data_IF_176526122614
#
_entry.id   IF_176526122614
#
_cell.length_a   1.000
_cell.length_b   1.000
_cell.length_c   1.000
_cell.angle_alpha   90.00
_cell.angle_beta   90.00
_cell.angle_gamma   90.00
#
_symmetry.space_group_name_H-M   'P 1'
#
loop_
_entity.id
_entity.type
_entity.pdbx_description
1 polymer ?
#
# COMPACT_ATOMS: atom_id res chain seq x y z
N UNK A 1 -29.70 19.60 -23.86
CA UNK A 1 -29.48 19.17 -22.51
C UNK A 1 -27.82 18.75 -22.35
N UNK A 2 -27.47 19.30 -21.55
CA UNK A 2 -25.42 19.70 -21.00
C UNK A 2 -25.13 18.16 -20.84
N UNK A 3 -24.23 17.71 -21.86
CA UNK A 3 -23.68 15.98 -22.16
C UNK A 3 -23.33 15.65 -20.34
N UNK A 4 -23.58 14.57 -20.08
CA UNK A 4 -23.10 14.14 -18.69
C UNK A 4 -21.89 14.09 -18.30
N UNK A 5 -21.43 15.08 -17.56
CA UNK A 5 -20.16 15.22 -17.15
C UNK A 5 -19.85 14.07 -15.48
N UNK A 6 -20.03 12.92 -15.76
CA UNK A 6 -19.38 11.79 -15.16
C UNK A 6 -17.98 12.23 -14.83
N UNK A 7 -17.51 12.26 -13.58
CA UNK A 7 -15.92 13.26 -13.66
C UNK A 7 -15.53 12.24 -12.24
N UNK A 8 -14.51 11.25 -12.32
CA UNK A 8 -14.26 10.46 -11.23
C UNK A 8 -13.37 11.59 -10.89
N UNK A 9 -13.33 12.13 -9.76
CA UNK A 9 -12.10 13.09 -8.81
C UNK A 9 -11.89 12.39 -8.10
N UNK A 10 -10.71 11.89 -7.89
CA UNK A 10 -9.74 11.24 -7.22
C UNK A 10 -8.76 12.03 -6.24
N UNK A 11 -9.32 12.23 -4.93
CA UNK A 11 -8.68 13.40 -4.45
C UNK A 11 -7.51 12.61 -3.14
N UNK A 12 -6.37 12.45 -3.85
CA UNK A 12 -5.36 11.70 -2.53
C UNK A 12 -5.06 12.49 -1.48
N UNK A 13 -5.02 12.46 -0.24
CA UNK A 13 -4.00 13.14 0.90
C UNK A 13 -2.74 12.94 1.16
N UNK A 14 -2.04 13.90 1.22
CA UNK A 14 -1.07 14.06 2.41
C UNK A 14 -1.81 15.23 3.46
N UNK A 15 -1.65 15.19 4.75
CA UNK A 15 -1.77 15.60 5.70
C UNK A 15 -2.26 16.73 6.20
N UNK A 16 -1.85 18.13 4.81
CA UNK A 16 -1.88 19.28 4.82
C UNK A 16 -3.44 20.05 3.53
N UNK A 17 -3.14 19.15 2.45
CA UNK A 17 -3.95 19.18 1.03
C UNK A 17 -4.15 18.16 0.29
N UNK A 18 -5.06 18.51 -0.80
CA UNK A 18 -5.13 17.37 -2.10
C UNK A 18 -4.23 17.55 -2.95
N UNK A 19 -2.80 17.20 -3.33
CA UNK A 19 -2.07 17.56 -4.25
C UNK A 19 -2.51 17.08 -5.86
N UNK A 20 -3.73 15.67 -6.06
CA UNK A 20 -3.78 15.52 -7.40
C UNK A 20 -5.24 15.41 -7.51
N UNK A 21 -5.75 15.41 -8.44
CA UNK A 21 -7.22 15.00 -8.90
C UNK A 21 -6.81 14.79 -10.38
N UNK A 22 -7.77 13.31 -10.53
CA UNK A 22 -7.91 12.43 -11.74
C UNK A 22 -9.23 12.36 -12.37
N UNK A 23 -9.58 12.72 -13.50
CA UNK A 23 -10.26 13.21 -14.54
C UNK A 23 -10.24 12.34 -15.35
N UNK A 24 -11.54 11.59 -14.90
CA UNK A 24 -12.26 10.65 -16.26
C UNK A 24 -13.65 10.76 -16.44
N UNK A 25 -13.74 11.19 -17.60
CA UNK A 25 -15.28 11.53 -18.74
C UNK A 25 -15.21 12.95 -18.59
N UNK A 26 -14.40 13.65 -18.18
CA UNK A 26 -13.82 15.24 -17.99
C UNK A 26 -14.16 15.83 -19.92
N UNK A 27 -14.79 17.09 -19.74
CA UNK A 27 -15.00 17.79 -20.58
C UNK A 27 -16.12 16.75 -21.79
N UNK A 28 -17.09 17.16 -20.94
CA UNK A 28 -18.34 16.25 -22.29
C UNK A 28 -17.96 15.16 -22.56
N UNK A 29 -17.49 14.31 -21.66
CA UNK A 29 -16.48 12.47 -22.05
C UNK A 29 -15.79 12.77 -22.79
N UNK A 30 -15.14 13.57 -23.08
CA UNK A 30 -14.36 13.21 -23.84
C UNK A 30 -12.74 12.79 -23.74
N UNK A 31 -12.54 13.10 -22.44
CA UNK A 31 -10.78 12.77 -22.29
C UNK A 31 -10.90 12.65 -20.85
N UNK A 32 -9.49 11.89 -20.67
CA UNK A 32 -9.10 11.77 -19.27
C UNK A 32 -8.02 12.69 -19.37
N UNK A 33 -7.90 13.27 -17.63
CA UNK A 33 -6.77 14.12 -17.33
C UNK A 33 -6.20 13.71 -16.07
N UNK A 34 -5.37 14.39 -15.68
CA UNK A 34 -4.66 14.33 -14.33
C UNK A 34 -4.20 15.63 -13.91
N UNK A 35 -4.50 16.66 -12.79
CA UNK A 35 -3.98 17.41 -12.41
C UNK A 35 -3.39 17.37 -11.03
N UNK A 36 -2.00 18.17 -11.03
CA UNK A 36 -1.13 18.24 -9.73
C UNK A 36 -1.13 20.03 -9.29
N UNK A 37 -1.89 20.13 -8.23
CA UNK A 37 -2.00 20.93 -6.86
C UNK A 37 -2.90 21.78 -7.58
N UNK A 38 -3.95 21.71 -8.22
CA UNK A 38 -5.20 22.64 -8.68
C UNK A 38 -4.64 23.70 -9.93
N UNK A 39 -3.33 23.24 -10.39
CA UNK A 39 -2.63 24.38 -11.11
C UNK A 39 -2.63 23.74 -12.88
N UNK A 40 -2.96 25.02 -13.67
CA UNK A 40 -2.89 24.20 -15.31
C UNK A 40 -1.58 24.58 -15.28
N UNK A 41 -0.94 23.91 -16.70
CA UNK A 41 -1.76 23.28 -17.31
C UNK A 41 -1.60 21.56 -16.24
N UNK A 42 -3.13 20.58 -16.99
CA UNK A 42 -2.70 19.50 -16.39
C UNK A 42 -1.83 18.64 -16.95
N UNK A 43 -0.98 17.91 -15.89
CA UNK A 43 0.09 16.52 -15.82
C UNK A 43 0.21 15.70 -17.00
N UNK A 44 -1.10 15.46 -17.05
CA UNK A 44 -1.87 14.07 -18.24
C UNK A 44 -3.28 14.84 -18.90
N UNK A 45 -3.35 15.31 -20.24
CA UNK A 45 -4.29 15.13 -20.56
C UNK A 45 -4.71 14.72 -22.24
N UNK A 46 -5.45 13.50 -22.42
CA UNK A 46 -5.73 12.63 -23.56
C UNK A 46 -6.86 12.36 -23.66
N UNK A 47 -7.02 12.39 -24.85
CA UNK A 47 -8.78 12.03 -25.71
C UNK A 47 -9.01 10.65 -25.08
N UNK A 48 -10.32 10.83 -24.62
CA UNK A 48 -11.15 9.40 -24.21
C UNK A 48 -12.36 9.33 -24.30
N UNK A 49 -13.26 9.14 -25.93
CA UNK A 49 -14.37 9.92 -25.55
C UNK A 49 -15.71 8.53 -25.36
N UNK A 50 -16.53 8.96 -24.77
CA UNK A 50 -17.36 8.18 -24.62
C UNK A 50 -17.00 6.72 -23.10
N UNK A 51 -16.15 7.62 -22.14
CA UNK A 51 -15.91 6.44 -21.48
C UNK A 51 -16.78 6.69 -20.45
N UNK A 52 -17.81 7.27 -20.14
CA UNK A 52 -18.79 7.16 -18.88
C UNK A 52 -20.52 6.74 -19.29
N UNK A 53 -21.19 6.13 -19.03
CA UNK A 53 -22.62 6.34 -19.23
C UNK A 53 -23.31 6.15 -18.34
N UNK A 54 -24.69 6.75 -18.75
CA UNK A 54 -25.95 6.86 -17.75
C UNK A 54 -26.61 5.73 -17.16
N UNK A 55 -26.60 4.10 -18.09
CA UNK A 55 -27.42 3.74 -18.10
C UNK A 55 -26.43 2.21 -17.94
N UNK A 56 -25.21 1.85 -17.03
CA UNK A 56 -24.34 1.17 -17.11
C UNK A 56 -22.50 1.93 -16.42
N UNK A 57 -22.76 1.04 -15.38
CA UNK A 57 -21.28 1.03 -14.52
C UNK A 57 -20.07 0.67 -15.36
N UNK A 58 -19.34 1.05 -15.61
CA UNK A 58 -17.72 1.05 -16.11
C UNK A 58 -17.15 0.58 -14.60
N UNK A 59 -15.92 -0.10 -14.82
CA UNK A 59 -14.84 -0.55 -14.27
C UNK A 59 -13.83 -0.09 -14.42
N UNK A 60 -13.32 0.87 -13.66
CA UNK A 60 -12.15 1.42 -13.42
C UNK A 60 -11.14 0.83 -12.20
N UNK A 61 -9.78 0.72 -12.49
CA UNK A 61 -8.87 0.88 -11.01
C UNK A 61 -8.00 2.12 -11.58
N UNK A 62 -7.03 2.09 -10.10
CA UNK A 62 -6.00 2.86 -10.09
C UNK A 62 -5.11 2.80 -8.93
N UNK A 63 -4.15 2.91 -9.45
CA UNK A 63 -2.76 2.37 -8.33
C UNK A 63 -2.17 3.85 -8.37
N UNK A 64 -1.38 4.07 -7.14
CA UNK A 64 -0.41 4.79 -6.82
C UNK A 64 1.26 3.95 -6.26
N UNK A 65 2.27 4.07 -6.77
CA UNK A 65 3.13 3.02 -7.29
C UNK A 65 4.38 3.46 -7.20
N UNK A 66 5.20 4.02 -6.22
CA UNK A 66 6.71 4.72 -6.59
C UNK A 66 6.31 6.04 -7.28
N UNK A 67 5.68 7.17 -7.26
CA UNK A 67 5.53 8.42 -7.83
C UNK A 67 4.68 7.80 -8.89
N UNK A 68 4.40 6.66 -9.04
CA UNK A 68 4.13 6.67 -10.14
C UNK A 68 1.79 6.39 -10.46
N UNK A 69 1.63 6.93 -10.98
CA UNK A 69 -0.06 6.42 -11.10
C UNK A 69 -0.39 5.99 -12.25
N UNK A 70 -1.29 5.14 -12.24
CA UNK A 70 -1.56 3.95 -13.08
C UNK A 70 -3.21 3.88 -13.01
N UNK A 71 -3.90 3.93 -14.61
CA UNK A 71 -5.14 3.87 -14.73
C UNK A 71 -5.37 2.90 -15.40
N UNK A 72 -6.46 1.81 -15.04
CA UNK A 72 -6.99 1.01 -16.33
C UNK A 72 -8.60 0.75 -16.16
N UNK A 73 -8.97 -0.16 -16.76
CA UNK A 73 -10.14 -0.79 -17.03
C UNK A 73 -10.19 -2.15 -17.08
N UNK A 74 -11.38 -2.21 -16.16
CA UNK A 74 -12.29 -3.50 -16.17
C UNK A 74 -11.09 -4.61 -15.42
N UNK A 75 -10.82 -6.00 -16.08
CA UNK A 75 -9.99 -6.85 -15.15
C UNK A 75 -8.71 -6.43 -16.26
N UNK A 76 -8.46 -5.43 -16.75
CA UNK A 76 -7.15 -5.55 -17.71
C UNK A 76 -5.92 -5.30 -16.76
N UNK A 77 -5.40 -6.27 -16.51
CA UNK A 77 -4.04 -5.50 -15.27
C UNK A 77 -3.35 -4.49 -16.69
N UNK A 78 -3.05 -4.25 -17.61
CA UNK A 78 -2.50 -3.22 -18.49
C UNK A 78 -2.98 -2.03 -18.29
N UNK A 79 -2.51 -1.03 -18.25
CA UNK A 79 -2.69 0.33 -17.50
C UNK A 79 -3.23 0.85 -18.94
N UNK A 80 -4.20 1.60 -19.43
CA UNK A 80 -4.22 2.46 -20.40
C UNK A 80 -3.07 3.89 -20.52
N UNK A 81 -3.05 4.40 -19.10
CA UNK A 81 -2.54 5.29 -18.92
C UNK A 81 -1.49 5.39 -17.71
N UNK A 82 -0.68 5.52 -18.20
CA UNK A 82 0.19 5.53 -16.84
C UNK A 82 1.34 7.00 -16.63
N UNK A 83 1.44 7.93 -15.25
CA UNK A 83 2.01 8.83 -14.65
C UNK A 83 2.66 8.79 -13.85
N UNK A 84 4.01 9.15 -14.16
CA UNK A 84 5.49 9.29 -12.65
C UNK A 84 5.38 10.54 -12.55
N UNK A 85 6.08 10.61 -11.35
CA UNK A 85 6.33 12.06 -10.39
C UNK A 85 7.19 11.66 -9.18
N UNK A 86 8.49 11.58 -9.60
CA UNK A 86 9.35 11.31 -8.27
C UNK A 86 8.80 11.81 -6.91
N UNK A 87 8.75 13.17 -6.97
CA UNK A 87 8.08 14.22 -6.12
C UNK A 87 7.07 13.72 -5.23
N UNK A 88 5.99 13.03 -5.78
CA UNK A 88 4.40 12.68 -5.41
C UNK A 88 4.55 11.70 -3.84
N UNK A 89 3.77 12.98 -3.07
CA UNK A 89 3.76 12.62 -1.28
C UNK A 89 3.50 10.59 -1.71
N UNK A 90 3.06 10.16 -0.54
CA UNK A 90 2.35 9.25 -0.16
C UNK A 90 1.06 9.15 0.24
N UNK A 91 -0.06 8.74 0.02
CA UNK A 91 -1.44 9.16 0.03
C UNK A 91 -2.00 7.72 0.66
N UNK A 92 -2.78 8.56 2.10
CA UNK A 92 -3.33 7.94 2.89
C UNK A 92 -4.38 7.47 2.96
N UNK A 93 -5.65 8.28 1.86
CA UNK A 93 -6.80 8.06 1.67
C UNK A 93 -7.28 8.55 -0.11
N UNK A 94 -8.46 8.38 -0.61
CA UNK A 94 -8.92 9.12 -1.96
C UNK A 94 -10.43 9.33 -1.16
N UNK A 95 -10.57 10.51 -1.96
CA UNK A 95 -12.23 11.02 -2.40
C UNK A 95 -12.50 10.67 -3.51
N UNK A 96 -13.99 10.30 -4.06
CA UNK A 96 -14.80 10.54 -4.97
C UNK A 96 -15.31 11.56 -5.23
N UNK A 97 -15.70 12.24 -5.87
CA UNK A 97 -16.79 13.12 -6.27
C UNK A 97 -17.37 13.28 -8.11
N UNK A 98 -18.41 13.49 -8.49
CA UNK A 98 -19.01 13.76 -10.00
C UNK A 98 -18.53 15.24 -9.83
N UNK A 99 -18.79 15.31 -11.29
CA UNK A 99 -18.09 16.69 -11.54
C UNK A 99 -19.39 17.79 -11.55
N UNK A 100 -19.17 19.34 -12.09
CA UNK A 100 -19.88 20.11 -11.45
C UNK A 100 -21.39 19.80 -12.95
N UNK A 101 -22.21 19.59 -11.56
CA UNK A 101 -23.53 19.93 -12.71
C UNK A 101 -24.38 18.29 -12.84
N UNK A 102 -23.16 17.51 -12.47
CA UNK A 102 -23.24 15.82 -13.03
C UNK A 102 -23.82 15.18 -11.29
N UNK A 103 -24.93 13.89 -11.74
CA UNK A 103 -25.10 13.31 -10.19
C UNK A 103 -24.49 11.62 -11.13
N UNK A 104 -24.33 10.86 -10.36
CA UNK A 104 -23.36 9.90 -10.77
C UNK A 104 -23.32 8.30 -9.09
N UNK A 105 -23.41 7.14 -9.42
CA UNK A 105 -23.32 6.57 -8.22
C UNK A 105 -22.25 5.82 -8.56
N UNK A 106 -21.41 5.43 -7.66
CA UNK A 106 -20.45 4.63 -7.91
C UNK A 106 -20.29 3.40 -6.61
N UNK A 107 -19.44 2.25 -6.98
CA UNK A 107 -18.90 1.21 -5.81
C UNK A 107 -17.58 0.94 -5.79
N UNK A 108 -17.13 1.50 -4.89
CA UNK A 108 -15.51 1.21 -4.51
C UNK A 108 -15.51 -0.75 -3.78
N UNK A 109 -14.29 -1.00 -4.79
CA UNK A 109 -14.07 -2.60 -4.47
C UNK A 109 -12.25 -2.17 -4.08
N UNK A 110 -12.30 -3.18 -3.05
CA UNK A 110 -11.04 -2.68 -1.68
C UNK A 110 -10.40 -4.21 -2.41
N UNK A 111 -11.15 -5.33 -2.68
CA UNK A 111 -10.53 -6.49 -2.77
C UNK A 111 -10.22 -7.21 -4.40
N UNK A 112 -9.87 -6.29 -5.10
CA UNK A 112 -9.47 -6.39 -6.30
C UNK A 112 -7.80 -7.46 -6.61
N UNK A 113 -7.46 -8.20 -6.73
CA UNK A 113 -6.43 -8.89 -6.86
C UNK A 113 -5.59 -8.48 -8.49
N UNK A 114 -6.41 -7.79 -9.58
CA UNK A 114 -5.87 -8.08 -10.99
C UNK A 114 -4.41 -7.22 -11.63
N UNK A 115 -4.36 -5.99 -10.72
CA UNK A 115 -3.25 -4.81 -10.61
C UNK A 115 -1.78 -5.44 -10.30
N UNK A 116 -0.53 -5.82 -10.44
CA UNK A 116 0.90 -6.17 -9.53
C UNK A 116 1.62 -5.39 -11.07
N UNK A 117 2.31 -4.52 -9.64
CA UNK A 117 3.01 -4.06 -10.34
C UNK A 117 4.23 -4.59 -10.93
N UNK A 118 5.27 -4.47 -12.00
CA UNK A 118 6.23 -5.02 -12.50
C UNK A 118 6.71 -5.35 -11.76
N UNK A 119 7.60 -6.61 -11.40
CA UNK A 119 8.87 -7.19 -10.77
C UNK A 119 9.77 -5.94 -10.77
N UNK A 120 10.42 -5.62 -9.46
CA UNK A 120 11.41 -4.68 -9.48
C UNK A 120 13.01 -5.53 -10.42
N UNK A 121 13.36 -4.58 -11.28
CA UNK A 121 14.73 -5.29 -11.20
C UNK A 121 15.13 -5.53 -10.06
N UNK A 122 15.84 -6.91 -10.12
CA UNK A 122 16.77 -7.42 -8.98
C UNK A 122 17.64 -6.44 -8.77
N UNK A 123 17.70 -5.32 -7.99
CA UNK A 123 19.00 -4.94 -7.82
C UNK A 123 19.65 -5.78 -6.99
N UNK A 124 20.68 -6.29 -6.91
CA UNK A 124 21.61 -6.90 -6.15
C UNK A 124 22.25 -6.05 -5.34
N UNK A 125 21.09 -5.35 -3.98
CA UNK A 125 21.47 -4.55 -2.94
C UNK A 125 23.24 -5.75 -2.26
N UNK A 126 24.07 -4.84 -2.17
CA UNK A 126 25.50 -5.64 -1.17
C UNK A 126 24.96 -5.56 -0.04
N UNK A 127 24.94 -6.82 0.61
CA UNK A 127 24.75 -7.64 1.73
C UNK A 127 22.79 -7.78 2.01
N UNK A 128 22.89 -9.17 1.94
CA UNK A 128 23.27 -10.44 2.58
C UNK A 128 22.74 -11.62 1.60
N UNK A 129 23.72 -12.58 1.76
CA UNK A 129 23.76 -13.68 1.03
C UNK A 129 23.25 -14.73 2.49
N UNK A 130 21.58 -15.03 1.98
CA UNK A 130 21.52 -16.50 2.93
C UNK A 130 21.35 -17.53 1.64
N UNK A 131 22.36 -18.43 2.32
CA UNK A 131 22.83 -19.69 1.36
C UNK A 131 21.39 -20.17 1.14
N UNK A 132 21.30 -20.69 0.10
CA UNK A 132 20.14 -21.83 -0.54
C UNK A 132 20.48 -23.18 0.02
N UNK A 133 20.01 -23.15 1.15
CA UNK A 133 20.43 -24.33 2.07
C UNK A 133 19.37 -24.30 3.37
N UNK A 134 18.16 -23.16 3.59
CA UNK A 134 17.54 -23.74 4.78
C UNK A 134 16.42 -25.01 4.58
N UNK A 135 16.60 -26.01 5.23
CA UNK A 135 15.68 -26.49 5.18
C UNK A 135 14.16 -26.08 5.24
N UNK A 136 13.03 -26.92 4.50
CA UNK A 136 11.59 -26.62 4.61
C UNK A 136 11.67 -27.21 6.25
N UNK A 137 12.22 -26.46 6.97
CA UNK A 137 11.23 -26.70 8.37
C UNK A 137 10.09 -26.27 8.48
N UNK A 138 9.02 -27.07 8.56
CA UNK A 138 7.54 -26.66 8.39
C UNK A 138 7.04 -26.34 9.94
N UNK A 139 7.41 -25.38 10.83
CA UNK A 139 6.84 -24.93 11.84
C UNK A 139 6.09 -23.89 11.02
N UNK A 140 4.69 -24.04 11.66
CA UNK A 140 3.53 -23.08 11.72
C UNK A 140 3.43 -21.65 12.19
N UNK A 141 3.62 -20.51 11.20
CA UNK A 141 3.72 -19.09 12.24
C UNK A 141 2.85 -18.86 13.13
N UNK A 142 3.74 -18.55 14.33
CA UNK A 142 2.27 -18.54 15.60
C UNK A 142 3.01 -17.42 16.29
N UNK A 143 2.21 -16.24 16.51
CA UNK A 143 2.14 -15.22 17.61
C UNK A 143 2.00 -15.58 18.98
N UNK A 144 3.01 -15.32 19.86
CA UNK A 144 3.01 -15.27 21.64
C UNK A 144 3.02 -14.07 21.80
N UNK A 145 1.71 -13.82 22.53
CA UNK A 145 1.60 -12.66 23.51
C UNK A 145 2.91 -12.56 23.98
N UNK A 146 3.11 -11.19 24.99
CA UNK A 146 4.56 -11.17 25.68
C UNK A 146 4.03 -9.59 26.12
N UNK A 147 5.01 -8.85 26.91
CA UNK A 147 5.12 -8.22 27.84
C UNK A 147 6.10 -7.52 28.03
N UNK A 148 6.66 -6.55 27.92
CA UNK A 148 8.01 -5.99 28.29
C UNK A 148 9.12 -6.33 27.46
N UNK A 149 10.18 -6.72 28.51
CA UNK A 149 11.57 -7.16 27.61
C UNK A 149 11.36 -8.69 27.35
N UNK A 150 10.23 -9.56 27.60
CA UNK A 150 10.45 -11.03 28.04
C UNK A 150 9.92 -11.14 25.81
N UNK A 151 11.98 -12.21 25.33
CA UNK A 151 11.60 -12.37 23.84
C UNK A 151 11.65 -14.31 24.29
N UNK A 152 10.43 -14.79 23.64
CA UNK A 152 10.55 -15.94 23.08
C UNK A 152 11.76 -16.72 22.97
N UNK A 153 12.02 -17.98 22.94
CA UNK A 153 13.56 -18.93 22.48
C UNK A 153 13.64 -18.80 20.97
N UNK A 154 12.60 -18.98 20.41
CA UNK A 154 11.92 -18.70 19.20
C UNK A 154 11.81 -17.63 18.06
N UNK A 155 11.87 -16.68 18.45
CA UNK A 155 11.40 -15.23 17.97
C UNK A 155 12.00 -15.16 16.88
N UNK A 156 11.26 -14.75 15.93
CA UNK A 156 12.10 -14.50 13.98
C UNK A 156 12.87 -13.61 14.00
N UNK A 157 14.09 -13.40 13.86
CA UNK A 157 15.25 -11.96 13.85
C UNK A 157 14.27 -11.09 12.49
N UNK A 158 14.06 -10.06 12.90
CA UNK A 158 13.48 -9.38 11.69
C UNK A 158 14.11 -8.35 11.26
N UNK A 159 15.45 -8.02 11.72
CA UNK A 159 16.12 -6.79 11.59
C UNK A 159 17.31 -6.59 12.43
N UNK A 160 18.28 -5.39 12.59
CA UNK A 160 19.41 -5.64 13.55
C UNK A 160 19.75 -3.54 13.61
N UNK A 161 19.46 -2.66 14.69
CA UNK A 161 19.39 -1.65 14.90
C UNK A 161 20.27 -1.84 16.19
N UNK A 162 21.86 -2.00 16.73
CA UNK A 162 22.60 -1.75 17.67
C UNK A 162 22.77 -3.11 18.15
N UNK A 163 21.31 -3.52 17.94
CA UNK A 163 20.64 -4.65 19.33
C UNK A 163 19.67 -5.62 18.15
N UNK A 164 19.75 -7.17 17.93
CA UNK A 164 19.17 -7.90 17.56
C UNK A 164 17.19 -7.57 17.94
N UNK A 165 16.57 -7.04 16.96
CA UNK A 165 14.62 -6.66 16.67
C UNK A 165 14.69 -7.96 16.24
N UNK A 166 13.42 -8.42 16.73
CA UNK A 166 12.42 -9.15 16.14
C UNK A 166 11.24 -8.75 16.05
N UNK A 167 10.52 -10.03 14.80
CA UNK A 167 8.96 -9.05 14.27
C UNK A 167 8.13 -8.96 15.43
N UNK A 168 7.18 -8.37 15.43
CA UNK A 168 6.00 -8.08 16.23
C UNK A 168 5.17 -7.53 15.57
N UNK A 169 4.00 -7.44 16.32
CA UNK A 169 2.73 -6.81 16.04
C UNK A 169 2.08 -6.19 17.19
N UNK A 170 1.38 -5.05 17.23
CA UNK A 170 0.46 -4.94 18.73
C UNK A 170 -0.44 -3.81 18.00
N UNK A 171 -1.82 -4.07 19.13
CA UNK A 171 -3.07 -3.17 18.69
C UNK A 171 -2.93 -1.70 18.91
N UNK A 172 -3.51 -1.08 18.01
CA UNK A 172 -3.08 0.60 18.26
C UNK A 172 -4.31 1.19 17.90
N UNK A 173 -5.37 1.56 18.27
CA UNK A 173 -6.59 3.17 17.41
C UNK A 173 -7.32 1.93 17.20
N UNK A 174 -7.46 0.32 17.26
CA UNK A 174 -8.38 -0.62 16.48
C UNK A 174 -7.51 -1.21 14.89
N UNK A 175 -6.48 -0.94 14.99
CA UNK A 175 -5.44 -1.83 14.19
C UNK A 175 -4.66 -2.84 14.54
N UNK A 176 -4.23 -4.03 14.32
CA UNK A 176 -3.63 -4.85 14.52
C UNK A 176 -2.15 -4.71 13.71
N UNK A 177 -1.36 -3.95 13.84
CA UNK A 177 -0.17 -3.29 13.04
C UNK A 177 1.01 -4.05 13.09
N UNK A 178 1.79 -4.80 11.85
CA UNK A 178 3.60 -5.32 12.31
C UNK A 178 4.56 -4.55 12.78
N UNK A 179 5.32 -4.75 13.48
CA UNK A 179 6.82 -3.64 13.61
C UNK A 179 7.74 -4.31 14.12
N UNK A 180 8.47 -3.55 15.12
CA UNK A 180 10.05 -4.35 15.10
C UNK A 180 9.94 -4.51 16.92
N UNK A 181 10.36 -4.97 17.31
CA UNK A 181 10.46 -5.62 18.71
C UNK A 181 11.92 -5.24 19.44
N UNK A 182 11.93 -4.27 20.32
CA UNK A 182 13.72 -3.48 20.29
C UNK A 182 13.46 -3.96 22.07
N UNK A 183 14.60 -5.38 22.00
CA UNK A 183 14.36 -6.10 23.46
C UNK A 183 14.52 -5.39 24.80
N UNK A 184 15.79 -4.24 24.24
CA UNK A 184 16.32 -3.15 25.37
C UNK A 184 15.06 -2.08 25.71
N UNK A 185 14.43 -1.88 24.85
CA UNK A 185 13.11 -1.13 25.48
C UNK A 185 11.86 -1.68 25.87
N UNK A 186 11.83 -2.74 25.60
CA UNK A 186 10.32 -3.85 26.52
C UNK A 186 9.64 -3.19 25.85
N UNK A 187 9.48 -2.98 24.08
CA UNK A 187 8.65 -2.46 22.95
C UNK A 187 8.31 -3.07 22.09
N UNK A 188 7.14 -3.20 21.70
CA UNK A 188 6.79 -3.20 20.09
C UNK A 188 6.69 -2.02 19.44
N UNK A 189 7.25 -1.37 18.68
CA UNK A 189 7.35 -0.10 17.92
C UNK A 189 6.76 -0.53 16.51
N UNK A 190 5.03 0.32 16.36
CA UNK A 190 4.59 -0.18 15.58
C UNK A 190 4.34 1.76 14.88
N UNK A 191 3.85 1.43 13.30
CA UNK A 191 4.26 2.86 11.97
C UNK A 191 2.46 3.12 12.25
N UNK A 192 1.41 4.43 13.33
CA UNK A 192 0.29 4.64 13.20
C UNK A 192 0.12 5.91 13.02
N UNK A 193 -0.39 6.40 11.97
CA UNK A 193 -1.02 7.84 12.31
C UNK A 193 0.16 8.84 11.95
N UNK A 194 1.06 8.42 10.81
CA UNK A 194 2.47 8.99 10.86
C UNK A 194 3.50 8.90 11.63
N UNK A 195 3.29 8.64 12.58
CA UNK A 195 4.19 8.11 13.83
C UNK A 195 4.51 7.00 14.31
N UNK A 196 5.83 6.75 15.07
CA UNK A 196 6.03 5.51 15.59
C UNK A 196 5.66 5.27 17.28
N UNK A 197 5.13 4.17 17.71
CA UNK A 197 4.41 4.08 18.62
C UNK A 197 4.97 2.67 19.60
N UNK A 198 5.64 3.11 20.49
CA UNK A 198 6.25 1.74 21.28
C UNK A 198 5.03 1.30 22.48
N UNK A 199 4.59 0.05 22.15
CA UNK A 199 3.40 -0.50 22.74
C UNK A 199 4.04 -2.06 23.58
N UNK A 200 4.37 -1.35 24.96
CA UNK A 200 4.73 -2.98 26.11
C UNK A 200 3.86 -3.81 25.86
N UNK A 201 2.30 -4.47 25.32
CA UNK A 201 1.81 -5.33 25.24
C UNK A 201 1.22 -5.53 23.78
N UNK A 202 2.67 -7.19 23.73
CA UNK A 202 2.88 -7.01 21.75
C UNK A 202 2.36 -8.70 21.54
N UNK A 203 2.61 -9.00 20.66
CA UNK A 203 2.90 -10.22 20.02
C UNK A 203 4.22 -10.99 19.76
N UNK A 204 4.92 -11.25 19.69
CA UNK A 204 6.20 -11.92 18.89
C UNK A 204 5.89 -13.23 17.94
N UNK A 205 6.55 -12.74 16.65
CA UNK A 205 6.29 -14.23 15.56
C UNK A 205 7.40 -15.12 15.86
N UNK A 206 6.60 -15.97 16.24
CA UNK A 206 7.65 -17.40 15.99
C UNK A 206 7.49 -18.38 15.92
N UNK A 207 8.28 -19.72 15.85
CA UNK A 207 7.74 -21.16 15.04
C UNK A 207 7.98 -20.93 13.72
N UNK A 208 8.73 -20.29 12.88
CA UNK A 208 8.68 -20.24 11.81
C UNK A 208 10.01 -19.48 11.29
N UNK A 209 10.56 -19.70 9.96
CA UNK A 209 11.94 -19.44 9.01
C UNK A 209 11.81 -18.95 7.43
N UNK A 210 11.56 -17.70 7.96
CA UNK A 210 10.96 -17.09 6.66
C UNK A 210 11.60 -16.58 5.10
N UNK A 211 11.76 -17.12 4.48
CA UNK A 211 12.75 -16.40 3.38
C UNK A 211 11.84 -14.39 3.02
N UNK A 212 13.02 -13.80 2.88
CA UNK A 212 12.60 -12.51 2.54
C UNK A 212 12.87 -12.47 1.03
N UNK A 213 11.61 -11.72 1.01
CA UNK A 213 11.96 -11.63 -0.88
C UNK A 213 12.08 -10.02 -1.04
N UNK A 214 13.14 -9.50 -1.70
CA UNK A 214 13.06 -8.33 -2.28
C UNK A 214 12.29 -8.14 -2.82
N UNK A 215 11.39 -7.27 -2.46
CA UNK A 215 10.24 -5.87 -3.69
C UNK A 215 10.58 -4.80 -3.44
N UNK A 216 10.20 -4.47 -4.98
CA UNK A 216 10.18 -2.88 -5.00
C UNK A 216 8.64 -2.15 -4.79
N UNK A 217 8.18 -1.30 -4.69
CA UNK A 217 7.12 -1.01 -3.69
C UNK A 217 5.27 -1.73 -3.93
N UNK A 218 5.27 -1.76 -3.01
CA UNK A 218 3.70 -2.44 -2.82
C UNK A 218 3.79 -3.88 -3.12
N UNK A 219 4.67 -4.04 -3.90
CA UNK A 219 4.60 -5.96 -4.25
C UNK A 219 4.25 -6.78 -3.33
N UNK A 220 3.47 -7.42 -2.82
CA UNK A 220 3.30 -8.79 -2.12
C UNK A 220 3.52 -9.48 -2.88
N UNK A 221 4.71 -10.46 -2.32
CA UNK A 221 4.67 -11.97 -2.76
C UNK A 221 3.53 -13.02 -2.65
N UNK A 222 3.39 -13.72 -3.71
CA UNK A 222 2.27 -14.61 -3.45
C UNK A 222 2.98 -15.95 -2.22
N UNK A 223 2.02 -15.79 -1.04
CA UNK A 223 2.27 -16.30 -0.21
C UNK A 223 3.12 -15.90 1.25
N UNK A 224 2.86 -14.16 1.10
CA UNK A 224 3.13 -13.23 2.05
C UNK A 224 2.90 -13.45 3.18
N UNK A 225 3.39 -13.60 4.52
CA UNK A 225 2.54 -13.37 6.03
C UNK A 225 2.08 -12.51 6.07
N UNK A 226 0.38 -12.42 6.07
CA UNK A 226 -0.48 -11.30 6.44
C UNK A 226 -0.05 -11.25 8.15
N UNK A 227 0.64 -10.22 8.40
CA UNK A 227 0.38 -10.25 10.27
C UNK A 227 -0.34 -9.48 10.88
N UNK A 228 -1.50 -8.55 10.28
CA UNK A 228 -2.31 -7.72 10.82
C UNK A 228 -3.35 -7.21 9.89
N UNK A 229 -4.02 -6.60 10.54
CA UNK A 229 -5.32 -5.91 9.69
C UNK A 229 -5.06 -4.18 10.56
N UNK A 230 -5.79 -3.46 9.25
CA UNK A 230 -6.20 -1.79 9.55
C UNK A 230 -7.48 -1.75 10.38
N UNK A 231 -7.94 -0.34 11.00
CA UNK A 231 -8.61 0.12 11.36
C UNK A 231 -10.20 -0.27 10.52
N UNK A 232 -9.58 -0.35 9.50
CA UNK A 232 -10.85 -0.96 8.47
C UNK A 232 -11.15 -2.56 7.96
N UNK A 233 -9.95 -3.15 8.35
CA UNK A 233 -9.93 -4.74 8.15
C UNK A 233 -8.82 -4.74 6.86
N UNK A 234 -7.90 -3.45 6.81
CA UNK A 234 -7.47 -3.70 5.37
C UNK A 234 -5.97 -5.07 5.79
N UNK A 235 -5.56 -5.77 4.90
CA UNK A 235 -4.23 -6.76 5.80
C UNK A 235 -3.38 -5.68 5.54
N UNK A 236 -2.54 -6.16 6.32
CA UNK A 236 -0.97 -5.85 6.61
C UNK A 236 0.22 -6.85 6.53
N UNK A 237 0.61 -6.65 6.13
CA UNK A 237 2.19 -7.50 5.71
C UNK A 237 3.18 -6.81 6.55
N UNK A 238 4.05 -8.05 6.43
CA UNK A 238 5.46 -7.85 6.82
C UNK A 238 6.67 -7.84 5.85
N UNK A 239 7.28 -6.17 6.12
CA UNK A 239 8.36 -6.03 5.41
C UNK A 239 9.50 -5.40 6.19
N UNK A 240 10.82 -5.89 5.56
CA UNK A 240 12.05 -5.04 6.09
C UNK A 240 12.31 -4.22 4.95
N UNK A 241 13.04 -2.87 5.73
CA UNK A 241 13.73 -1.79 4.87
C UNK A 241 15.04 -1.56 5.41
N UNK A 242 15.83 -1.77 4.34
CA UNK A 242 16.99 -1.24 5.11
C UNK A 242 17.75 0.17 4.96
N UNK A 243 17.88 1.02 5.87
CA UNK A 243 17.96 2.37 5.79
C UNK A 243 19.19 2.59 6.40
N UNK A 244 20.46 3.71 6.28
CA UNK A 244 22.16 3.33 6.53
C UNK A 244 22.27 1.86 6.73
N UNK A 245 22.93 1.36 8.04
CA UNK A 245 23.98 0.52 8.63
C UNK A 245 22.01 -0.44 9.49
N UNK A 246 21.15 0.09 9.63
CA UNK A 246 19.79 -0.38 10.35
C UNK A 246 18.85 -1.58 9.33
N UNK A 247 18.38 -2.65 9.85
CA UNK A 247 17.37 -3.33 8.68
C UNK A 247 16.43 -3.20 10.18
N UNK A 248 15.40 -2.81 9.77
CA UNK A 248 14.14 -2.28 10.47
C UNK A 248 12.55 -3.09 9.96
N UNK A 249 11.94 -4.01 10.45
CA UNK A 249 10.91 -4.50 10.28
C UNK A 249 9.81 -3.48 10.52
N UNK A 250 8.92 -3.60 9.61
CA UNK A 250 7.17 -2.74 9.51
C UNK A 250 6.34 -3.22 8.68
N UNK A 251 5.38 -2.34 8.39
CA UNK A 251 4.16 -3.14 7.53
C UNK A 251 4.69 -2.39 6.49
N UNK A 252 3.64 -3.64 5.51
CA UNK A 252 3.40 -3.20 3.95
C UNK A 252 2.15 -3.39 3.50
N UNK A 253 1.26 -2.32 2.79
CA UNK A 253 0.33 -2.07 2.33
C UNK A 253 0.51 -2.02 0.93
N UNK A 254 -0.40 -2.48 -0.13
CA UNK A 254 -1.18 -2.57 -0.82
C UNK A 254 -1.48 -1.71 -1.90
N UNK A 255 -1.34 -0.34 -2.13
CA UNK A 255 -2.15 1.00 -1.97
C UNK A 255 -2.93 0.60 -3.69
N UNK A 256 -4.13 0.24 -3.57
CA UNK A 256 -4.95 -0.38 -4.57
C UNK A 256 -6.38 0.13 -4.49
N UNK A 257 -7.30 0.76 -5.43
CA UNK A 257 -9.03 0.36 -5.93
C UNK A 257 -9.28 0.28 -7.15
N UNK A 258 -10.42 -0.46 -6.58
CA UNK A 258 -10.99 -0.55 -8.10
C UNK A 258 -12.69 0.28 -7.87
N UNK A 259 -12.87 0.81 -8.90
CA UNK A 259 -14.09 1.53 -8.89
C UNK A 259 -15.41 1.43 -10.10
N UNK A 260 -16.48 1.28 -9.46
CA UNK A 260 -17.49 1.12 -11.06
C UNK A 260 -17.82 2.44 -10.84
N UNK A 261 -18.28 2.40 -11.96
CA UNK A 261 -18.76 4.34 -11.81
C UNK A 261 -19.91 4.19 -13.40
#
# INVERSE_FOLDING_TARGET
MPPYQIMLHVQCSSMLHFPLQIFIGGWGNSKIAIRRNREKPDVVEQPYPNTLSAGEFKTFWVTWYDGTINLGMDDNPTPFLSWSDPSMPYFACFGICTGWGATGSWVIEDNWSGWRAPPAPIIEAPGWSIAPSAPLGTSQPTWKPTSGSEIPPDAVPGGFDNEQLYIGRASHAGSLTPGKVVPSHGVCYIAWGGAEHGIPDYEVLTGCSPAWIPVTGGQIPDHALQAGQSETGEPLYIGRAQHNDTVTVGKVIFPKFKIRV
#
